data_IF_610348523989
#
_entry.id   IF_610348523989
#
_cell.length_a   1.000
_cell.length_b   1.000
_cell.length_c   1.000
_cell.angle_alpha   90.00
_cell.angle_beta   90.00
_cell.angle_gamma   90.00
#
_symmetry.space_group_name_H-M   'P 1'
#
loop_
_entity.id
_entity.type
_entity.pdbx_description
1 polymer ?
#
# COMPACT_ATOMS: atom_id res chain seq x y z
N UNK A 1 -28.39 35.62 -61.95
CA UNK A 1 -28.01 36.26 -60.12
C UNK A 1 -27.15 35.65 -59.63
N UNK A 2 -25.98 35.90 -59.61
CA UNK A 2 -25.29 35.29 -58.75
C UNK A 2 -24.71 35.77 -57.64
N UNK A 3 -25.27 35.31 -56.25
CA UNK A 3 -24.35 36.12 -54.78
C UNK A 3 -23.37 35.25 -54.44
N UNK A 4 -22.12 35.69 -54.30
CA UNK A 4 -20.71 35.83 -54.03
C UNK A 4 -21.08 35.38 -52.46
N UNK A 5 -20.60 34.54 -51.94
CA UNK A 5 -20.72 34.18 -50.45
C UNK A 5 -18.96 34.31 -50.30
N UNK A 6 -18.38 35.33 -49.74
CA UNK A 6 -17.34 35.51 -48.97
C UNK A 6 -16.79 34.46 -48.24
N UNK A 7 -15.43 34.02 -48.54
CA UNK A 7 -14.51 32.88 -47.39
C UNK A 7 -14.13 34.20 -46.02
N UNK A 8 -15.04 33.59 -45.07
CA UNK A 8 -14.81 33.95 -43.85
C UNK A 8 -13.32 33.34 -42.89
N UNK A 9 -12.00 34.05 -43.88
CA UNK A 9 -10.72 33.72 -43.00
C UNK A 9 -10.94 33.16 -41.19
N UNK A 10 -10.52 32.11 -40.75
CA UNK A 10 -10.54 32.44 -39.30
C UNK A 10 -9.14 32.86 -38.44
N UNK A 11 -9.93 33.62 -37.42
CA UNK A 11 -8.34 34.58 -36.84
C UNK A 11 -7.50 33.76 -36.37
N UNK A 12 -6.31 33.54 -36.85
CA UNK A 12 -4.93 33.34 -36.01
C UNK A 12 -4.93 33.51 -34.86
N UNK A 13 -5.06 32.13 -33.77
CA UNK A 13 -4.78 31.81 -33.06
C UNK A 13 -3.08 32.21 -32.32
N UNK A 14 -3.31 32.94 -32.59
CA UNK A 14 -1.41 33.67 -32.09
C UNK A 14 -1.45 32.00 -30.63
N UNK A 15 -0.33 31.45 -30.68
CA UNK A 15 -0.35 30.58 -29.72
C UNK A 15 0.52 31.22 -28.76
N UNK A 16 0.32 31.90 -27.76
CA UNK A 16 1.41 32.66 -26.34
C UNK A 16 1.74 31.62 -26.00
N UNK A 17 3.12 31.59 -26.65
CA UNK A 17 4.39 30.86 -25.62
C UNK A 17 4.41 31.47 -24.22
N UNK A 18 4.24 31.01 -23.52
CA UNK A 18 4.82 31.46 -22.15
C UNK A 18 6.11 31.36 -22.23
N UNK A 19 6.88 32.03 -21.36
CA UNK A 19 7.69 32.44 -20.93
C UNK A 19 8.74 31.21 -20.22
N UNK A 20 9.50 29.99 -20.75
CA UNK A 20 10.56 29.49 -20.40
C UNK A 20 10.07 28.51 -19.16
N UNK A 21 9.50 28.22 -18.78
CA UNK A 21 9.88 26.48 -17.97
C UNK A 21 10.74 25.79 -18.49
N UNK A 22 12.07 25.68 -19.08
CA UNK A 22 12.74 24.82 -19.49
C UNK A 22 12.97 23.79 -18.17
N UNK A 23 12.21 22.91 -17.33
CA UNK A 23 13.05 21.88 -16.85
C UNK A 23 13.85 20.84 -17.80
N UNK A 24 15.01 21.14 -17.22
CA UNK A 24 16.22 20.62 -18.18
C UNK A 24 15.81 19.08 -17.57
N UNK A 25 15.47 18.01 -18.62
CA UNK A 25 15.23 16.79 -18.71
C UNK A 25 16.08 16.48 -17.58
N UNK A 26 17.33 16.69 -17.88
CA UNK A 26 18.61 15.85 -16.96
C UNK A 26 18.20 15.80 -15.58
N UNK A 27 17.79 17.58 -15.01
CA UNK A 27 17.55 17.48 -13.61
C UNK A 27 16.15 16.63 -12.81
N UNK A 28 15.03 16.34 -13.47
CA UNK A 28 14.19 15.60 -13.67
C UNK A 28 14.49 14.30 -13.30
N UNK A 29 14.84 13.68 -14.40
CA UNK A 29 15.61 12.53 -14.43
C UNK A 29 16.71 11.78 -13.14
N UNK A 30 17.66 12.94 -12.63
CA UNK A 30 18.45 12.55 -11.88
C UNK A 30 17.68 12.49 -9.91
N UNK A 31 16.93 13.42 -9.65
CA UNK A 31 16.07 13.55 -8.82
C UNK A 31 14.97 11.95 -8.77
N UNK A 32 14.39 11.53 -9.71
CA UNK A 32 13.75 10.63 -9.35
C UNK A 32 14.73 9.00 -9.56
N UNK A 33 15.71 9.31 -9.99
CA UNK A 33 16.70 8.32 -9.31
C UNK A 33 17.17 8.32 -7.91
N UNK A 34 17.40 9.14 -7.51
CA UNK A 34 17.85 9.49 -6.18
C UNK A 34 16.65 9.18 -5.33
N UNK A 35 15.24 9.92 -5.73
CA UNK A 35 14.01 9.04 -4.90
C UNK A 35 13.60 8.06 -4.70
N UNK A 36 14.00 7.07 -5.30
CA UNK A 36 14.07 5.85 -6.04
C UNK A 36 14.73 5.12 -5.30
N UNK A 37 16.06 5.36 -5.10
CA UNK A 37 17.13 5.12 -4.09
C UNK A 37 16.76 4.82 -2.83
N UNK A 38 16.84 6.02 -2.36
CA UNK A 38 15.66 6.19 -1.17
C UNK A 38 14.39 5.65 -0.33
N UNK A 39 13.83 5.67 -1.30
CA UNK A 39 12.49 5.02 -1.19
C UNK A 39 13.04 3.56 -0.99
N UNK A 40 13.96 3.02 -2.16
CA UNK A 40 14.11 0.93 -2.00
C UNK A 40 14.75 1.18 -1.01
N UNK A 41 16.24 1.53 -0.31
CA UNK A 41 16.35 1.78 0.82
C UNK A 41 16.26 1.38 2.34
N UNK A 42 14.83 2.79 2.27
CA UNK A 42 13.88 2.61 3.53
C UNK A 42 13.12 1.12 3.36
N UNK A 43 12.76 0.71 2.02
CA UNK A 43 12.09 -0.40 2.09
C UNK A 43 12.78 -1.78 2.20
N UNK A 44 13.94 -1.54 2.08
CA UNK A 44 14.93 -2.89 2.72
C UNK A 44 15.05 -2.41 4.14
N UNK A 45 15.37 -1.14 4.98
CA UNK A 45 15.45 -1.39 5.90
C UNK A 45 13.89 -1.89 6.57
N UNK A 46 12.77 -1.50 6.70
CA UNK A 46 11.89 -1.72 6.74
C UNK A 46 11.62 -3.38 6.96
N UNK A 47 11.78 -3.74 5.58
CA UNK A 47 11.46 -5.12 5.52
C UNK A 47 12.74 -5.89 6.21
N UNK A 48 13.81 -5.76 6.36
CA UNK A 48 14.79 -6.10 7.12
C UNK A 48 14.65 -6.16 8.28
N UNK A 49 14.34 -4.98 8.96
CA UNK A 49 13.74 -4.83 10.58
C UNK A 49 12.03 -6.09 10.80
N UNK A 50 11.37 -5.86 9.78
CA UNK A 50 10.32 -6.93 10.06
C UNK A 50 10.63 -8.36 10.10
N UNK A 51 11.77 -8.63 9.35
CA UNK A 51 12.34 -10.36 9.20
C UNK A 51 12.86 -10.69 10.54
N UNK A 52 13.87 -9.52 10.87
CA UNK A 52 14.83 -9.58 12.38
C UNK A 52 13.89 -9.50 13.64
N UNK A 53 12.45 -9.24 13.34
CA UNK A 53 11.80 -8.52 14.17
C UNK A 53 12.25 -9.51 15.77
N UNK A 54 12.36 -10.79 15.89
CA UNK A 54 12.13 -11.63 16.88
C UNK A 54 13.52 -11.71 17.78
N UNK A 55 14.69 -11.10 17.13
CA UNK A 55 15.73 -10.57 17.54
C UNK A 55 16.01 -9.53 17.80
N UNK A 56 15.77 -8.17 17.27
CA UNK A 56 15.69 -6.71 17.81
C UNK A 56 14.57 -6.23 18.52
N UNK A 57 13.57 -7.14 19.20
CA UNK A 57 12.36 -6.55 19.69
C UNK A 57 13.09 -7.39 21.24
N UNK A 58 12.74 -6.12 22.23
CA UNK A 58 13.63 -6.36 23.32
C UNK A 58 12.55 -7.42 24.46
N UNK A 59 11.67 -7.35 24.03
CA UNK A 59 10.01 -8.38 24.70
C UNK A 59 9.48 -8.82 23.98
N UNK A 60 8.99 -9.89 24.08
CA UNK A 60 7.59 -10.65 23.69
C UNK A 60 6.59 -9.37 23.42
N UNK A 61 5.49 -9.34 22.03
CA UNK A 61 4.48 -8.08 21.83
C UNK A 61 3.77 -8.44 22.77
N UNK A 62 2.91 -9.45 23.36
CA UNK A 62 1.80 -9.77 24.37
C UNK A 62 2.63 -8.87 25.76
N UNK A 63 3.85 -9.38 26.12
CA UNK A 63 4.41 -8.57 27.46
C UNK A 63 3.73 -7.84 28.16
N UNK A 64 3.01 -7.43 28.74
CA UNK A 64 2.96 -6.88 29.62
C UNK A 64 2.79 -6.81 31.16
N UNK A 65 3.42 -5.37 31.81
CA UNK A 65 3.46 -5.40 33.50
C UNK A 65 2.88 -4.04 33.81
N UNK A 66 1.53 -4.41 34.12
CA UNK A 66 1.14 -3.13 34.85
C UNK A 66 1.66 -2.14 35.80
N UNK A 67 2.85 -2.43 36.52
CA UNK A 67 3.36 -1.34 37.33
C UNK A 67 4.80 -0.81 36.43
N UNK A 68 4.44 -1.24 35.01
CA UNK A 68 5.33 -0.44 34.53
C UNK A 68 4.56 0.67 32.99
N UNK A 69 3.60 0.67 33.55
CA UNK A 69 2.99 1.73 32.72
C UNK A 69 3.13 2.88 32.44
N UNK A 70 3.05 3.68 31.50
CA UNK A 70 3.57 4.90 31.10
C UNK A 70 4.67 5.64 31.54
N UNK A 71 5.52 4.75 31.64
CA UNK A 71 7.19 4.76 31.46
C UNK A 71 7.81 5.69 30.43
N UNK A 72 8.84 7.02 30.71
CA UNK A 72 9.07 7.85 29.82
C UNK A 72 10.64 6.93 28.83
N UNK A 73 10.32 7.52 27.50
CA UNK A 73 11.26 7.19 26.81
C UNK A 73 12.58 7.16 27.33
N UNK A 74 13.46 6.52 27.69
CA UNK A 74 14.80 6.92 28.03
C UNK A 74 15.35 7.88 26.92
N UNK A 75 15.25 7.59 25.66
CA UNK A 75 15.97 8.25 24.66
C UNK A 75 15.29 9.39 24.21
N UNK A 76 14.03 10.13 25.14
CA UNK A 76 13.72 11.22 25.01
C UNK A 76 13.30 11.86 26.19
N UNK A 77 13.95 11.50 27.12
CA UNK A 77 14.10 11.63 28.60
C UNK A 77 14.49 13.11 28.72
N UNK A 78 14.01 14.43 28.87
CA UNK A 78 15.14 15.81 29.65
C UNK A 78 15.69 15.72 29.76
N UNK A 79 16.08 14.75 31.15
CA UNK A 79 16.63 14.41 32.05
C UNK A 79 18.29 14.19 31.41
N UNK A 80 18.01 13.33 30.17
CA UNK A 80 19.43 13.08 29.63
C UNK A 80 19.76 11.91 30.61
N UNK A 81 19.28 11.03 30.98
CA UNK A 81 20.00 9.58 31.52
C UNK A 81 20.15 8.59 30.49
N UNK A 82 20.63 8.63 29.53
CA UNK A 82 20.75 8.02 28.53
C UNK A 82 21.07 8.64 27.34
N UNK A 83 21.96 8.65 26.55
CA UNK A 83 22.11 9.17 25.22
C UNK A 83 21.77 8.00 24.26
N UNK A 84 21.62 8.37 23.30
CA UNK A 84 21.50 7.66 21.83
C UNK A 84 23.12 7.41 21.48
N UNK A 85 23.31 6.04 20.96
CA UNK A 85 22.94 4.47 21.06
C UNK A 85 22.28 3.98 22.07
N UNK A 86 22.89 4.24 23.30
CA UNK A 86 22.92 3.63 24.81
C UNK A 86 21.51 3.03 25.46
N UNK A 87 20.63 4.33 25.13
CA UNK A 87 19.14 3.92 25.50
C UNK A 87 18.37 2.89 24.44
N UNK A 88 18.93 2.75 23.16
CA UNK A 88 18.21 1.74 22.61
C UNK A 88 18.64 0.11 23.19
N UNK A 89 19.61 -0.03 24.13
CA UNK A 89 19.50 -1.57 24.81
C UNK A 89 19.08 -1.66 26.27
N UNK A 90 18.18 -0.84 26.39
CA UNK A 90 17.49 -0.68 27.33
C UNK A 90 16.09 -1.44 27.23
N UNK A 91 15.59 -1.76 28.38
CA UNK A 91 14.63 -2.79 28.48
C UNK A 91 13.39 -2.03 27.88
N UNK A 92 13.18 -0.64 28.09
CA UNK A 92 11.79 -0.36 27.19
C UNK A 92 12.64 0.87 26.50
N UNK A 93 13.31 0.64 25.15
CA UNK A 93 13.62 1.82 24.67
C UNK A 93 12.85 3.27 23.87
N UNK A 94 11.53 3.40 24.02
CA UNK A 94 10.43 3.92 23.70
C UNK A 94 9.58 4.07 24.53
N UNK A 95 9.61 3.81 25.78
CA UNK A 95 8.80 3.55 26.56
C UNK A 95 8.34 2.60 26.68
N UNK A 96 6.45 2.63 27.65
CA UNK A 96 5.30 1.78 27.65
C UNK A 96 4.29 2.66 27.62
N UNK A 97 3.08 1.58 26.85
CA UNK A 97 1.57 2.01 26.80
C UNK A 97 1.51 2.63 28.19
N UNK A 98 -0.28 2.60 28.47
CA UNK A 98 -0.68 2.82 29.31
C UNK A 98 -0.99 1.37 30.05
N UNK A 99 -1.06 0.22 29.46
CA UNK A 99 -1.26 -1.05 30.00
C UNK A 99 0.66 -1.61 30.41
N UNK A 100 1.32 -0.79 29.98
CA UNK A 100 2.65 -1.57 30.50
C UNK A 100 3.59 -2.46 29.16
N UNK A 101 3.11 -1.91 28.40
CA UNK A 101 3.37 -2.63 27.14
C UNK A 101 4.68 -2.16 26.47
N UNK A 102 6.15 -2.88 26.00
CA UNK A 102 7.26 -2.16 25.34
C UNK A 102 6.57 -1.49 23.65
N UNK A 103 6.63 -0.15 24.12
CA UNK A 103 6.19 0.35 22.79
C UNK A 103 7.06 0.03 21.62
N UNK A 104 8.93 0.18 21.86
CA UNK A 104 9.62 -0.36 20.50
C UNK A 104 9.28 -2.23 20.09
N UNK A 105 9.37 -2.81 21.12
CA UNK A 105 8.79 -4.52 20.59
C UNK A 105 7.42 -4.45 19.97
N UNK A 106 6.52 -3.11 20.60
CA UNK A 106 5.19 -3.43 19.35
C UNK A 106 5.24 -2.53 17.84
N UNK A 107 6.17 -1.77 17.50
CA UNK A 107 6.54 -1.06 16.36
C UNK A 107 7.09 -1.77 15.86
N UNK A 108 8.18 -2.88 16.26
CA UNK A 108 8.99 -3.55 14.95
C UNK A 108 8.08 -5.04 14.48
N UNK A 109 6.97 -5.69 15.85
CA UNK A 109 6.17 -6.69 15.46
C UNK A 109 5.00 -6.23 14.29
N UNK A 110 4.62 -5.08 14.70
CA UNK A 110 3.73 -4.11 13.94
C UNK A 110 4.32 -4.19 12.31
N UNK A 111 5.08 -3.76 12.43
CA UNK A 111 5.70 -3.49 10.91
C UNK A 111 6.01 -5.12 10.11
N UNK A 112 6.56 -6.11 10.79
CA UNK A 112 6.47 -7.54 10.35
C UNK A 112 4.69 -8.06 10.11
N UNK A 113 4.10 -7.60 10.81
CA UNK A 113 2.28 -7.68 10.66
C UNK A 113 1.95 -6.96 9.34
N UNK A 114 2.82 -5.95 8.68
CA UNK A 114 2.30 -5.05 7.90
C UNK A 114 2.89 -5.25 6.66
N UNK A 115 4.00 -5.98 6.47
CA UNK A 115 4.93 -6.65 5.94
C UNK A 115 3.97 -7.67 4.73
N UNK A 116 3.84 -8.73 5.90
CA UNK A 116 3.31 -9.91 5.51
C UNK A 116 1.97 -9.47 4.87
N UNK A 117 1.29 -8.67 5.23
CA UNK A 117 -0.31 -8.36 4.61
C UNK A 117 0.27 -7.55 3.53
N UNK A 118 1.04 -6.79 3.50
CA UNK A 118 1.34 -6.11 2.82
C UNK A 118 2.02 -6.64 1.56
N UNK A 119 2.59 -8.13 1.62
CA UNK A 119 2.75 -9.06 0.17
C UNK A 119 2.25 -9.82 0.48
N UNK A 120 1.43 -10.23 1.06
CA UNK A 120 0.27 -11.27 0.82
C UNK A 120 -0.63 -11.21 -0.06
N UNK A 121 -1.34 -10.23 0.59
CA UNK A 121 -3.06 -9.71 0.18
C UNK A 121 -2.55 -9.22 -1.69
N UNK A 122 -1.64 -8.50 -1.57
CA UNK A 122 -1.28 -8.22 -3.44
C UNK A 122 -1.12 -9.42 -3.96
N UNK A 123 -0.53 -10.66 -3.52
CA UNK A 123 0.67 -11.78 -4.18
C UNK A 123 -0.89 -12.68 -4.35
N UNK A 124 -1.30 -13.09 -3.36
CA UNK A 124 -2.79 -13.80 -3.77
C UNK A 124 -3.72 -13.06 -4.65
N UNK A 125 -4.53 -12.24 -4.41
CA UNK A 125 -4.98 -10.89 -5.50
C UNK A 125 -4.32 -11.31 -7.29
N UNK A 126 -2.99 -11.58 -6.75
CA UNK A 126 -2.48 -11.70 -8.17
C UNK A 126 -2.93 -13.02 -8.85
N UNK A 127 -2.06 -14.00 -7.97
CA UNK A 127 -2.58 -14.98 -8.39
C UNK A 127 -3.97 -15.45 -9.22
N UNK A 128 -5.09 -14.93 -8.31
CA UNK A 128 -6.08 -14.86 -8.86
C UNK A 128 -6.65 -13.88 -9.95
N UNK A 129 -6.27 -13.58 -9.96
CA UNK A 129 -7.10 -11.90 -10.49
C UNK A 129 -6.23 -11.56 -12.09
N UNK A 130 -4.99 -12.09 -12.17
CA UNK A 130 -4.51 -12.32 -13.47
C UNK A 130 -5.41 -13.65 -14.51
N UNK A 131 -5.45 -14.95 -13.98
CA UNK A 131 -5.77 -15.11 -14.78
C UNK A 131 -7.00 -14.90 -15.06
N UNK A 132 -8.59 -14.59 -14.32
CA UNK A 132 -9.80 -14.42 -14.51
C UNK A 132 -9.76 -13.29 -15.31
N UNK A 133 -8.61 -12.42 -15.00
CA UNK A 133 -8.71 -10.78 -15.48
C UNK A 133 -8.24 -11.70 -17.38
N UNK A 134 -7.33 -12.13 -17.66
CA UNK A 134 -6.36 -12.14 -18.75
C UNK A 134 -7.38 -13.59 -19.60
N UNK A 135 -8.59 -14.09 -19.04
CA UNK A 135 -9.20 -14.98 -19.53
C UNK A 135 -9.99 -14.18 -20.04
N UNK A 136 -11.05 -13.14 -19.31
CA UNK A 136 -11.57 -12.39 -19.58
C UNK A 136 -11.41 -11.21 -20.57
N UNK A 137 -10.22 -11.15 -21.12
CA UNK A 137 -9.71 -10.34 -21.78
C UNK A 137 -9.41 -11.27 -23.16
N UNK A 138 -8.87 -12.21 -23.15
CA UNK A 138 -8.60 -13.08 -24.18
C UNK A 138 -9.20 -13.89 -25.14
N UNK A 139 -11.10 -14.92 -24.07
CA UNK A 139 -11.59 -15.36 -24.84
C UNK A 139 -12.67 -14.31 -25.30
N UNK A 140 -13.34 -13.25 -24.32
CA UNK A 140 -13.81 -12.57 -24.27
C UNK A 140 -15.44 -12.84 -24.28
N UNK A 141 -16.34 -12.47 -24.91
CA UNK A 141 -18.22 -13.45 -25.03
C UNK A 141 -18.65 -13.65 -23.69
N UNK A 142 -18.49 -14.99 -24.09
CA UNK A 142 -19.40 -15.06 -22.71
C UNK A 142 -18.47 -15.54 -21.12
N UNK A 143 -17.12 -15.21 -21.24
CA UNK A 143 -16.49 -15.86 -20.34
C UNK A 143 -16.02 -14.22 -19.75
N UNK A 144 -16.20 -13.23 -20.59
CA UNK A 144 -15.91 -11.77 -20.49
C UNK A 144 -17.03 -11.59 -19.41
N UNK A 145 -18.33 -11.89 -19.72
CA UNK A 145 -19.84 -11.49 -19.10
C UNK A 145 -19.72 -11.62 -18.24
N UNK A 146 -19.23 -13.44 -17.68
CA UNK A 146 -19.58 -14.14 -16.43
C UNK A 146 -18.68 -13.28 -15.74
N UNK A 147 -17.13 -13.34 -15.70
CA UNK A 147 -15.99 -12.60 -14.76
C UNK A 147 -16.58 -11.20 -14.39
N UNK A 148 -16.87 -10.15 -15.37
CA UNK A 148 -17.55 -8.76 -15.09
C UNK A 148 -18.79 -8.96 -14.49
N UNK A 149 -19.78 -9.73 -14.63
CA UNK A 149 -20.67 -10.10 -13.55
C UNK A 149 -20.60 -10.37 -11.90
N UNK A 150 -19.40 -10.99 -12.30
CA UNK A 150 -19.77 -11.93 -10.90
C UNK A 150 -18.68 -10.28 -10.27
N UNK A 151 -17.40 -9.45 -10.37
CA UNK A 151 -17.13 -8.58 -10.03
C UNK A 151 -18.07 -7.50 -9.54
N UNK A 152 -19.38 -7.54 -10.55
CA UNK A 152 -19.78 -6.32 -10.19
C UNK A 152 -20.44 -6.80 -8.94
N UNK A 153 -21.44 -8.26 -8.93
CA UNK A 153 -22.00 -8.52 -7.82
C UNK A 153 -21.14 -8.37 -6.17
N UNK A 154 -20.01 -8.37 -6.46
CA UNK A 154 -18.77 -8.21 -5.03
C UNK A 154 -19.23 -7.26 -5.12
N UNK A 155 -18.87 -6.27 -5.94
CA UNK A 155 -18.37 -4.43 -5.79
C UNK A 155 -19.69 -3.71 -5.32
N UNK A 156 -21.05 -4.16 -5.55
CA UNK A 156 -22.29 -3.95 -4.74
C UNK A 156 -22.11 -3.77 -3.32
N UNK A 157 -21.43 -4.99 -2.42
CA UNK A 157 -21.47 -5.26 -1.30
C UNK A 157 -20.33 -4.22 -0.55
N UNK A 158 -20.78 -3.40 0.29
CA UNK A 158 -19.40 -2.25 1.44
C UNK A 158 -18.19 -3.69 1.35
N UNK A 159 -17.13 -2.87 1.31
CA UNK A 159 -15.65 -3.77 1.44
C UNK A 159 -16.00 -4.36 3.13
N UNK A 160 -16.64 -3.06 3.72
CA UNK A 160 -16.19 -3.37 4.94
C UNK A 160 -17.54 -3.96 6.13
N UNK A 161 -18.26 -4.41 4.92
CA UNK A 161 -19.47 -5.39 5.69
C UNK A 161 -18.95 -6.80 5.34
N UNK A 162 -18.09 -7.29 4.20
CA UNK A 162 -17.39 -8.55 4.23
C UNK A 162 -16.60 -8.68 5.21
N UNK A 163 -15.75 -7.85 5.20
CA UNK A 163 -14.87 -7.66 6.48
C UNK A 163 -14.95 -8.14 8.08
N UNK A 164 -15.82 -7.07 8.48
CA UNK A 164 -16.80 -7.52 9.44
C UNK A 164 -17.39 -8.75 9.63
N UNK A 165 -18.42 -9.31 8.41
CA UNK A 165 -18.95 -10.66 8.26
C UNK A 165 -17.64 -11.84 8.37
N UNK A 166 -16.69 -11.66 8.11
CA UNK A 166 -15.40 -12.71 7.69
C UNK A 166 -15.21 -12.66 9.45
N UNK A 167 -14.95 -11.74 9.83
CA UNK A 167 -14.43 -11.62 11.64
C UNK A 167 -15.86 -12.01 12.07
N UNK A 168 -16.39 -11.89 12.24
CA UNK A 168 -18.10 -12.51 13.26
C UNK A 168 -18.08 -14.11 13.09
N UNK A 169 -18.04 -14.67 11.58
CA UNK A 169 -18.19 -15.90 11.43
C UNK A 169 -16.86 -16.86 11.67
N UNK A 170 -15.61 -16.53 11.17
CA UNK A 170 -14.49 -17.08 11.26
C UNK A 170 -13.50 -16.81 12.21
N UNK A 171 -14.09 -15.66 13.58
CA UNK A 171 -13.29 -15.05 14.39
C UNK A 171 -12.10 -14.50 14.06
N UNK A 172 -11.32 -13.38 15.22
CA UNK A 172 -10.30 -12.65 14.71
C UNK A 172 -9.36 -12.91 14.52
N UNK A 173 -9.15 -14.29 13.84
CA UNK A 173 -7.36 -14.96 13.91
C UNK A 173 -7.18 -13.71 12.63
N UNK A 174 -5.75 -13.61 12.41
CA UNK A 174 -4.78 -12.95 11.62
C UNK A 174 -5.06 -13.52 9.82
N UNK A 175 -5.34 -14.55 9.47
CA UNK A 175 -5.45 -14.72 8.62
C UNK A 175 -6.74 -14.74 8.17
N UNK A 176 -7.73 -14.82 8.77
CA UNK A 176 -9.58 -13.88 8.44
C UNK A 176 -8.95 -12.62 7.90
N UNK A 177 -8.49 -11.86 8.76
CA UNK A 177 -8.14 -10.76 8.27
C UNK A 177 -7.81 -10.29 6.68
N UNK A 178 -6.60 -11.31 6.15
CA UNK A 178 -6.20 -11.79 5.60
C UNK A 178 -6.57 -12.44 4.30
N UNK A 179 -7.08 -13.03 4.61
CA UNK A 179 -8.59 -13.47 3.51
C UNK A 179 -9.69 -13.18 3.04
N UNK A 180 -9.74 -11.62 4.47
CA UNK A 180 -11.39 -10.72 4.11
C UNK A 180 -10.19 -10.04 2.84
N UNK A 181 -9.18 -9.17 2.89
CA UNK A 181 -8.28 -8.53 2.22
C UNK A 181 -8.36 -8.79 0.98
N UNK A 182 -7.80 -10.35 0.65
CA UNK A 182 -7.81 -10.75 -0.63
C UNK A 182 -9.39 -10.98 -1.38
N UNK A 183 -10.44 -11.48 -0.83
CA UNK A 183 -11.42 -11.71 -1.10
C UNK A 183 -12.20 -10.18 -1.77
N UNK A 184 -11.26 -9.24 -1.52
CA UNK A 184 -12.15 -7.99 -2.44
C UNK A 184 -10.75 -7.14 -3.31
N UNK A 185 -9.63 -7.53 -3.06
CA UNK A 185 -8.36 -7.54 -3.88
C UNK A 185 -8.34 -7.79 -5.29
N UNK A 186 -8.49 -9.33 -5.50
CA UNK A 186 -8.48 -9.88 -6.59
C UNK A 186 -9.78 -8.76 -7.90
N UNK A 187 -10.78 -8.38 -7.51
CA UNK A 187 -11.47 -8.14 -8.72
C UNK A 187 -10.83 -6.95 -9.03
N UNK A 188 -10.00 -6.17 -8.52
CA UNK A 188 -9.05 -4.98 -8.81
C UNK A 188 -8.57 -5.38 -9.73
N UNK A 189 -7.26 -6.37 -9.56
CA UNK A 189 -6.31 -6.73 -10.36
C UNK A 189 -7.13 -7.46 -11.50
N UNK A 190 -7.70 -7.95 -11.44
CA UNK A 190 -8.88 -9.05 -12.62
C UNK A 190 -8.98 -7.86 -13.64
N UNK A 191 -9.54 -6.59 -13.37
CA UNK A 191 -10.17 -5.30 -14.41
C UNK A 191 -8.86 -4.81 -14.88
N UNK A 192 -8.02 -4.91 -13.83
CA UNK A 192 -6.50 -4.17 -14.49
C UNK A 192 -6.04 -5.22 -15.89
N UNK A 193 -5.68 -6.35 -15.79
CA UNK A 193 -5.05 -7.17 -16.55
C UNK A 193 -6.21 -7.69 -18.03
N UNK A 194 -7.53 -7.54 -17.63
CA UNK A 194 -8.92 -7.79 -18.49
C UNK A 194 -8.45 -6.58 -19.40
N UNK A 195 -8.27 -5.35 -18.64
CA UNK A 195 -7.92 -4.01 -19.58
C UNK A 195 -6.46 -4.32 -20.55
N UNK A 196 -5.76 -4.26 -20.03
CA UNK A 196 -4.27 -4.94 -20.71
C UNK A 196 -4.27 -5.65 -21.34
N UNK A 197 -4.72 -6.73 -21.05
CA UNK A 197 -5.18 -8.03 -22.67
C UNK A 197 -5.81 -7.71 -23.37
N UNK A 198 -7.00 -6.35 -23.71
CA UNK A 198 -7.76 -5.80 -24.72
C UNK A 198 -6.78 -5.40 -25.22
N UNK A 199 -6.18 -4.15 -24.18
CA UNK A 199 -5.12 -3.14 -25.48
C UNK A 199 -4.38 -3.93 -26.65
N UNK A 200 -3.51 -4.92 -25.83
CA UNK A 200 -2.91 -5.94 -26.59
C UNK A 200 -3.42 -6.44 -27.79
N UNK A 201 -4.43 -6.85 -27.53
CA UNK A 201 -5.64 -7.93 -28.89
C UNK A 201 -5.94 -7.06 -29.72
N UNK A 202 -6.26 -5.69 -29.57
CA UNK A 202 -7.03 -4.58 -30.39
C UNK A 202 -5.50 -4.25 -32.07
#
# INVERSE_FOLDING_TARGET
MVASMDAHAAPNASVVSAPGVVTSTSGIVCTRRSAAAIALVFFVLITGGAILSPVIATTAYDYSVLRDALKFPPCVDPKGTAGFPACLMMKYPLGTDAVGRDFWSRLIYGARTSMIVGFSVPTIALVIGLPLGAAAGWFGGWVDILISRLIEIFLVVPYTIIGISMIVIFGSHFWVVVLSLVVIGWMGTARLFRAAVLQVKS
#
